data_IF_395058026533
#
_entry.id   IF_395058026533
#
_cell.length_a   1.000
_cell.length_b   1.000
_cell.length_c   1.000
_cell.angle_alpha   90.00
_cell.angle_beta   90.00
_cell.angle_gamma   90.00
#
_symmetry.space_group_name_H-M   'P 1'
#
loop_
_entity.id
_entity.type
_entity.pdbx_description
1 polymer ?
#
# COMPACT_ATOMS: atom_id res chain seq x y z
N UNK A 1 -2.48 -2.06 14.38
CA UNK A 1 -2.81 -3.06 13.40
C UNK A 1 -4.72 -2.48 13.85
N UNK A 2 -4.85 -1.83 12.86
CA UNK A 2 -6.30 -1.44 12.41
C UNK A 2 -6.94 -1.89 11.35
N UNK A 3 -7.98 -2.45 11.13
CA UNK A 3 -9.11 -2.50 10.45
C UNK A 3 -9.98 -1.40 9.54
N UNK A 4 -9.90 -0.46 8.76
CA UNK A 4 -11.02 0.46 8.14
C UNK A 4 -11.71 0.01 7.18
N UNK A 5 -12.65 0.12 7.67
CA UNK A 5 -14.08 -0.76 6.89
C UNK A 5 -14.14 1.38 5.52
N UNK A 6 -14.13 0.86 4.41
CA UNK A 6 -14.13 2.18 3.45
C UNK A 6 -16.05 2.36 2.81
N UNK A 7 -16.22 2.84 3.30
CA UNK A 7 -18.01 2.95 3.06
C UNK A 7 -18.45 3.68 1.49
N UNK A 8 -17.66 4.36 0.89
CA UNK A 8 -17.77 4.72 -0.54
C UNK A 8 -16.81 3.81 -1.81
N UNK A 9 -16.58 2.96 -1.74
CA UNK A 9 -15.89 1.98 -2.77
C UNK A 9 -16.05 2.47 -3.86
N UNK A 10 -16.63 3.59 -4.58
CA UNK A 10 -16.66 3.92 -6.15
C UNK A 10 -15.81 4.97 -5.63
N UNK A 11 -15.99 5.91 -4.91
CA UNK A 11 -15.04 6.95 -4.76
C UNK A 11 -13.67 6.79 -4.47
N UNK A 12 -13.39 5.86 -3.17
CA UNK A 12 -12.15 4.90 -3.49
C UNK A 12 -11.68 4.86 -4.57
N UNK A 13 -12.26 3.94 -5.28
CA UNK A 13 -11.77 3.11 -6.43
C UNK A 13 -11.26 4.63 -7.20
N UNK A 14 -12.13 5.82 -7.80
CA UNK A 14 -11.66 6.09 -8.50
C UNK A 14 -10.45 7.30 -8.24
N UNK A 15 -10.35 7.32 -6.55
CA UNK A 15 -8.74 7.85 -6.29
C UNK A 15 -8.00 6.80 -6.31
N UNK A 16 -8.17 5.59 -6.03
CA UNK A 16 -6.73 4.57 -6.21
C UNK A 16 -6.09 4.47 -7.77
N UNK A 17 -7.03 4.29 -8.39
CA UNK A 17 -6.88 4.39 -9.83
C UNK A 17 -6.46 5.22 -10.59
N UNK A 18 -7.50 6.63 -10.39
CA UNK A 18 -7.93 7.54 -11.47
C UNK A 18 -6.86 8.56 -10.58
N UNK A 19 -5.96 8.35 -9.63
CA UNK A 19 -5.03 9.62 -9.00
C UNK A 19 -3.99 9.30 -8.70
N UNK A 20 -2.93 9.99 -8.39
CA UNK A 20 -1.60 9.71 -7.85
C UNK A 20 -1.79 9.52 -6.02
N UNK A 21 -2.83 9.11 -5.34
CA UNK A 21 -2.94 9.14 -4.26
C UNK A 21 -2.24 8.34 -3.07
N UNK A 22 -2.45 6.96 -4.52
CA UNK A 22 -1.30 5.78 -3.88
C UNK A 22 0.15 5.86 -4.27
N UNK A 23 0.61 6.87 -5.59
CA UNK A 23 1.47 6.57 -6.38
C UNK A 23 2.84 6.74 -5.02
N UNK A 24 3.30 6.81 -4.26
CA UNK A 24 4.36 7.55 -3.69
C UNK A 24 4.54 6.01 -2.82
N UNK A 25 3.40 4.77 -2.82
CA UNK A 25 3.37 3.88 -2.00
C UNK A 25 4.38 2.91 -2.96
N UNK A 26 5.18 1.80 -2.43
CA UNK A 26 5.30 1.03 -3.03
C UNK A 26 4.21 -0.40 -3.05
N UNK A 27 4.18 -1.07 -4.42
CA UNK A 27 3.17 -2.35 -4.59
C UNK A 27 3.90 -3.35 -4.56
N UNK A 28 3.63 -4.02 -3.52
CA UNK A 28 4.44 -5.61 -2.88
C UNK A 28 3.56 -6.55 -3.46
N UNK A 29 2.58 -6.83 -3.88
CA UNK A 29 1.56 -7.85 -4.67
C UNK A 29 0.15 -6.98 -5.09
N UNK A 30 -0.25 -7.73 -6.08
CA UNK A 30 -1.78 -7.47 -6.41
C UNK A 30 -2.05 -8.63 -6.87
N UNK A 31 -3.47 -8.87 -6.15
CA UNK A 31 -4.08 -9.86 -6.56
C UNK A 31 -5.62 -9.55 -6.91
N UNK A 32 -6.02 -9.47 -8.54
CA UNK A 32 -7.47 -9.47 -9.03
C UNK A 32 -8.45 -10.19 -9.79
N UNK A 33 -9.38 -11.01 -9.10
CA UNK A 33 -10.35 -12.00 -9.52
C UNK A 33 -11.16 -10.81 -10.19
N UNK A 34 -11.05 -10.83 -11.61
CA UNK A 34 -12.02 -10.81 -12.67
C UNK A 34 -12.65 -11.64 -13.51
N UNK A 35 -12.88 -11.16 -14.84
CA UNK A 35 -12.98 -12.26 -15.62
C UNK A 35 -12.34 -13.38 -15.80
N UNK A 36 -10.75 -12.79 -15.86
CA UNK A 36 -9.96 -13.71 -14.99
C UNK A 36 -8.77 -13.21 -14.16
N UNK A 37 -8.04 -14.35 -13.19
CA UNK A 37 -7.28 -13.47 -12.40
C UNK A 37 -5.69 -13.20 -12.55
N UNK A 38 -5.78 -11.90 -12.27
CA UNK A 38 -4.23 -11.68 -12.61
C UNK A 38 -3.77 -11.09 -11.12
N UNK A 39 -2.37 -11.74 -11.12
CA UNK A 39 -1.29 -12.06 -9.93
C UNK A 39 -0.58 -10.76 -10.26
N UNK A 40 -0.44 -10.33 -9.62
CA UNK A 40 1.71 -9.09 -9.91
C UNK A 40 2.06 -9.34 -8.63
N UNK A 41 2.99 -9.49 -8.92
CA UNK A 41 4.65 -9.73 -7.99
C UNK A 41 4.97 -8.20 -8.10
N UNK A 42 5.00 -7.63 -7.04
CA UNK A 42 5.59 -5.64 -7.66
C UNK A 42 6.90 -5.87 -7.20
N UNK A 43 8.17 -6.92 -7.24
CA UNK A 43 9.52 -6.68 -7.11
C UNK A 43 9.79 -6.34 -8.11
N UNK A 44 10.72 -5.40 -7.89
CA UNK A 44 11.51 -5.26 -9.31
C UNK A 44 12.69 -6.08 -9.42
N UNK A 45 12.44 -6.27 -11.18
CA UNK A 45 13.34 -7.03 -11.50
C UNK A 45 14.82 -6.47 -12.19
N UNK A 46 15.52 -6.77 -11.09
CA UNK A 46 17.26 -6.72 -11.63
C UNK A 46 17.82 -6.81 -12.52
N UNK A 47 17.02 -8.06 -13.42
CA UNK A 47 17.59 -8.50 -14.79
C UNK A 47 17.19 -7.88 -15.66
N UNK A 48 15.29 -7.38 -15.31
CA UNK A 48 15.15 -6.30 -16.46
C UNK A 48 15.74 -4.65 -16.80
N UNK A 49 16.14 -4.14 -15.51
CA UNK A 49 16.98 -2.89 -15.29
C UNK A 49 18.29 -2.67 -15.60
N UNK A 50 18.64 -2.22 -16.58
CA UNK A 50 20.27 -1.56 -16.36
C UNK A 50 20.39 -0.09 -14.89
N UNK A 51 21.38 -0.35 -14.39
CA UNK A 51 21.80 0.48 -13.73
C UNK A 51 21.41 1.57 -14.13
N UNK A 52 21.46 2.24 -15.15
CA UNK A 52 21.14 3.62 -15.52
C UNK A 52 19.57 3.61 -15.44
N UNK A 53 18.59 2.53 -15.92
CA UNK A 53 17.47 2.76 -16.18
C UNK A 53 16.74 2.99 -14.34
N UNK A 54 17.28 2.24 -13.38
CA UNK A 54 17.34 2.52 -12.09
C UNK A 54 17.66 3.51 -11.63
N UNK A 55 18.55 4.39 -12.25
CA UNK A 55 18.77 5.80 -11.78
C UNK A 55 17.88 7.04 -12.29
N UNK A 56 17.70 6.44 -13.27
CA UNK A 56 16.46 7.39 -14.25
C UNK A 56 15.25 7.86 -13.62
N UNK A 57 15.09 6.37 -13.87
CA UNK A 57 13.78 6.25 -13.10
C UNK A 57 13.51 6.18 -11.15
N UNK A 58 14.36 6.77 -10.81
CA UNK A 58 14.49 6.67 -9.24
C UNK A 58 14.06 5.72 -8.70
N UNK A 59 14.43 4.13 -9.12
CA UNK A 59 14.01 3.15 -8.27
C UNK A 59 15.30 2.07 -7.36
N UNK A 60 17.02 3.08 -7.73
CA UNK A 60 17.54 2.63 -6.75
C UNK A 60 17.51 2.07 -5.32
N UNK A 61 17.60 1.30 -4.17
CA UNK A 61 17.30 1.25 -3.05
C UNK A 61 15.79 0.94 -2.87
N UNK A 62 14.77 0.83 -3.81
CA UNK A 62 13.76 0.32 -3.95
C UNK A 62 13.39 -1.30 -4.30
N UNK A 63 12.95 -2.05 -3.40
CA UNK A 63 13.01 -3.65 -3.15
C UNK A 63 11.50 -3.69 -4.15
N UNK A 64 10.80 -2.87 -4.50
CA UNK A 64 9.30 -2.85 -5.04
C UNK A 64 9.06 -1.80 -6.02
N UNK A 65 8.11 -1.77 -6.99
CA UNK A 65 7.88 -0.62 -8.04
C UNK A 65 7.09 0.20 -7.24
N UNK A 66 7.33 1.64 -7.01
CA UNK A 66 6.28 2.86 -6.71
C UNK A 66 5.18 2.04 -7.69
N UNK A 67 3.64 2.60 -6.62
CA UNK A 67 2.45 2.03 -7.54
C UNK A 67 2.30 3.08 -8.74
N UNK A 68 2.74 4.12 -8.84
CA UNK A 68 2.80 4.86 -10.10
C UNK A 68 2.83 4.37 -11.27
N UNK A 69 3.91 3.50 -11.39
CA UNK A 69 4.14 2.49 -12.41
C UNK A 69 3.09 1.63 -12.92
N UNK A 70 2.03 1.26 -11.87
CA UNK A 70 1.46 -0.13 -12.28
C UNK A 70 0.21 0.72 -11.62
N UNK A 71 -0.15 1.43 -11.60
CA UNK A 71 -1.82 2.07 -11.54
C UNK A 71 -2.38 2.09 -12.80
N UNK A 72 -1.72 2.31 -14.03
CA UNK A 72 -2.16 2.57 -15.44
C UNK A 72 -2.64 0.77 -15.39
N UNK A 73 -1.30 -0.12 -15.23
CA UNK A 73 -1.67 -1.44 -15.42
C UNK A 73 -3.15 -2.18 -14.69
N UNK A 74 -3.07 -1.68 -13.68
CA UNK A 74 -3.59 -2.35 -12.51
C UNK A 74 -5.30 -1.56 -12.89
N UNK A 75 -5.56 -0.41 -13.17
CA UNK A 75 -6.60 -0.15 -14.15
C UNK A 75 -7.15 -0.70 -15.43
N UNK A 76 -6.72 -1.01 -16.05
CA UNK A 76 -6.81 -1.69 -17.34
C UNK A 76 -7.18 -2.96 -16.88
N UNK A 77 -6.85 -3.71 -15.88
CA UNK A 77 -7.15 -5.42 -15.69
C UNK A 77 -8.53 -5.01 -14.64
N UNK A 78 -9.16 -3.98 -14.11
CA UNK A 78 -10.23 -3.89 -13.61
C UNK A 78 -11.48 -3.19 -14.26
N UNK A 79 -10.98 -2.10 -15.60
CA UNK A 79 -11.84 -1.90 -16.01
C UNK A 79 -12.61 -2.52 -16.98
N UNK A 80 -14.05 -2.09 -17.14
CA UNK A 80 -15.19 -2.76 -17.62
C UNK A 80 -16.47 -2.49 -16.81
N UNK A 81 -17.08 -3.34 -17.70
CA UNK A 81 -18.48 -3.08 -17.40
C UNK A 81 -19.07 -3.97 -16.17
N UNK A 82 -18.27 -4.99 -16.00
CA UNK A 82 -18.73 -5.98 -14.62
C UNK A 82 -17.71 -5.42 -13.36
N UNK A 83 -17.62 -5.04 -12.42
CA UNK A 83 -17.30 -4.96 -11.37
C UNK A 83 -16.06 -6.30 -10.93
N UNK A 84 -15.07 -6.06 -10.52
CA UNK A 84 -14.22 -7.50 -10.00
C UNK A 84 -15.07 -8.30 -8.76
N UNK A 85 -15.00 -9.59 -9.22
CA UNK A 85 -15.47 -10.32 -7.96
C UNK A 85 -14.41 -9.93 -6.54
N UNK A 86 -13.09 -9.56 -6.65
CA UNK A 86 -12.66 -9.71 -5.25
C UNK A 86 -11.24 -8.94 -6.14
N UNK A 87 -10.60 -8.16 -4.95
CA UNK A 87 -9.29 -7.68 -4.88
C UNK A 87 -8.02 -7.10 -4.20
N UNK A 88 -7.36 -7.41 -4.13
CA UNK A 88 -5.92 -7.66 -2.81
C UNK A 88 -5.10 -6.28 -3.40
N UNK A 89 -4.56 -5.27 -2.94
CA UNK A 89 -3.65 -4.84 -3.25
C UNK A 89 -2.89 -4.55 -1.62
N UNK A 90 -1.20 -4.93 -1.83
CA UNK A 90 -0.56 -4.53 -0.42
C UNK A 90 0.26 -3.44 -1.03
N UNK A 91 0.16 -2.29 -0.30
CA UNK A 91 0.76 -1.40 -0.22
C UNK A 91 2.28 -0.82 0.65
N UNK A 92 3.17 -0.92 0.28
CA UNK A 92 4.02 -0.43 1.36
C UNK A 92 4.68 0.89 1.40
N UNK A 93 5.20 1.54 2.38
CA UNK A 93 5.93 2.29 2.69
C UNK A 93 7.27 2.64 2.24
N UNK A 94 7.71 3.21 1.44
CA UNK A 94 9.20 4.02 0.68
C UNK A 94 9.94 3.86 2.16
N UNK A 95 11.23 3.36 1.97
CA UNK A 95 12.37 3.46 3.17
C UNK A 95 12.44 4.72 3.67
N UNK A 96 12.34 5.45 2.82
CA UNK A 96 12.37 6.97 3.40
C UNK A 96 11.52 7.44 4.08
N UNK A 97 9.93 7.02 3.55
CA UNK A 97 8.90 7.71 4.53
C UNK A 97 8.93 6.98 5.74
N UNK A 98 9.55 5.58 5.41
CA UNK A 98 9.68 4.42 7.05
C UNK A 98 10.57 5.29 8.34
N UNK A 99 11.71 5.55 7.35
CA UNK A 99 13.03 6.96 8.24
C UNK A 99 12.21 7.57 9.01
N UNK A 100 11.40 8.59 7.91
CA UNK A 100 10.72 9.55 8.58
C UNK A 100 9.76 9.37 9.34
N UNK A 101 8.83 8.37 9.23
CA UNK A 101 8.09 8.03 10.47
C UNK A 101 8.85 7.40 11.36
N UNK A 102 9.73 6.56 11.31
CA UNK A 102 10.44 6.31 12.93
C UNK A 102 10.63 7.58 13.51
N UNK A 103 11.65 8.78 13.10
CA UNK A 103 12.20 9.61 13.38
C UNK A 103 11.27 10.35 13.77
N UNK A 104 10.02 10.39 13.65
CA UNK A 104 8.89 11.09 14.29
C UNK A 104 8.20 10.92 15.11
N UNK A 105 8.05 9.28 15.12
CA UNK A 105 7.53 8.35 16.28
C UNK A 105 8.52 8.93 17.70
N UNK A 106 7.93 8.10 18.97
CA UNK A 106 8.35 8.21 19.97
C UNK A 106 8.93 6.81 19.93
N UNK A 107 9.10 5.60 19.32
CA UNK A 107 9.36 4.61 19.23
C UNK A 107 10.77 4.29 19.36
N UNK A 108 11.52 3.41 19.98
CA UNK A 108 12.79 3.00 20.11
C UNK A 108 13.48 2.35 18.40
N UNK A 109 12.48 2.19 17.88
CA UNK A 109 12.62 1.42 16.49
C UNK A 109 13.93 2.00 15.64
N UNK A 110 14.59 1.38 14.94
CA UNK A 110 15.32 1.84 14.05
C UNK A 110 14.96 1.45 12.11
N UNK A 111 15.50 2.09 11.36
CA UNK A 111 14.90 1.11 9.74
C UNK A 111 15.56 -0.07 9.93
N UNK A 112 16.19 -0.35 10.32
CA UNK A 112 16.99 -1.42 10.15
C UNK A 112 15.97 -2.74 10.99
N UNK A 113 15.39 -2.54 12.50
CA UNK A 113 14.59 -3.10 12.23
C UNK A 113 13.09 -3.36 11.81
N UNK A 114 13.08 -2.82 11.10
CA UNK A 114 11.55 -2.64 10.53
C UNK A 114 11.58 -3.28 8.73
N UNK A 115 10.90 -4.73 8.88
CA UNK A 115 11.09 -4.99 7.32
C UNK A 115 9.96 -4.41 6.48
N UNK A 116 9.16 -3.74 6.54
CA UNK A 116 7.88 -2.90 6.03
C UNK A 116 6.98 -2.37 7.20
N UNK A 117 5.81 -0.91 6.35
CA UNK A 117 5.06 -0.48 7.09
C UNK A 117 3.75 -0.86 6.03
N UNK A 118 2.96 -1.38 5.91
CA UNK A 118 1.80 -1.85 5.36
C UNK A 118 0.51 -0.87 5.42
N UNK A 119 -0.43 -0.93 3.93
CA UNK A 119 -1.25 -0.59 3.97
C UNK A 119 -2.41 -1.74 3.29
N UNK A 120 -3.16 -2.86 3.43
CA UNK A 120 -3.57 -4.05 2.59
C UNK A 120 -5.13 -3.58 2.73
N UNK A 121 -5.12 -3.37 1.24
CA UNK A 121 -6.37 -2.88 0.81
C UNK A 121 -6.95 -4.35 -0.16
N UNK A 122 -8.38 -4.73 0.20
CA UNK A 122 -8.94 -6.36 -0.05
C UNK A 122 -10.68 -5.60 -0.36
N UNK A 123 -11.15 -5.97 -1.01
CA UNK A 123 -12.46 -6.15 -1.58
C UNK A 123 -12.84 -7.48 -2.06
N UNK A 124 -13.87 -7.69 -1.31
CA UNK A 124 -14.74 -9.00 -1.18
C UNK A 124 -15.84 -9.08 -0.57
N UNK A 125 -16.99 -9.73 -1.60
CA UNK A 125 -18.52 -9.67 -1.07
C UNK A 125 -19.06 -8.26 -0.77
N UNK A 126 -18.70 -7.33 -1.59
CA UNK A 126 -19.28 -6.04 -1.32
C UNK A 126 -18.54 -4.80 -0.23
N UNK A 127 -17.30 -5.80 0.07
CA UNK A 127 -16.79 -5.02 1.37
C UNK A 127 -15.64 -4.65 1.04
N UNK A 128 -15.31 -2.94 1.33
CA UNK A 128 -14.12 -2.60 1.02
C UNK A 128 -13.12 -2.44 2.04
N UNK A 129 -12.04 -3.03 2.53
CA UNK A 129 -11.36 -3.09 3.74
C UNK A 129 -9.93 -2.50 3.58
N UNK A 130 -8.97 -1.40 4.64
CA UNK A 130 -7.72 -1.53 4.59
C UNK A 130 -7.15 -2.06 5.95
N UNK A 131 -6.65 -2.56 5.85
CA UNK A 131 -5.75 -3.03 7.28
C UNK A 131 -4.40 -2.39 7.23
N UNK A 132 -3.85 -2.14 8.34
CA UNK A 132 -2.50 -1.51 8.81
C UNK A 132 -1.78 -2.51 8.96
N UNK A 133 -0.33 -2.51 8.88
CA UNK A 133 0.47 -3.69 8.99
C UNK A 133 2.33 -3.40 9.64
N UNK A 134 2.81 -3.59 10.53
CA UNK A 134 4.20 -3.62 10.61
C UNK A 134 4.91 -4.62 10.59
N UNK A 135 6.33 -5.04 9.88
CA UNK A 135 7.11 -6.02 9.70
C UNK A 135 7.76 -5.57 10.37
N UNK A 136 8.32 -6.51 11.49
CA UNK A 136 9.65 -6.46 12.40
C UNK A 136 10.60 -7.36 12.10
N UNK A 137 11.83 -7.17 11.96
CA UNK A 137 13.09 -7.98 12.07
C UNK A 137 13.51 -8.59 13.72
N UNK A 138 13.33 -8.00 14.49
CA UNK A 138 12.97 -8.41 15.80
C UNK A 138 11.72 -8.17 17.15
N UNK A 139 11.79 -9.33 17.26
CA UNK A 139 10.45 -9.21 18.50
C UNK A 139 10.85 -7.84 19.65
N UNK A 140 9.44 -7.53 19.33
CA UNK A 140 9.06 -5.96 20.66
C UNK A 140 8.11 -6.31 21.11
N UNK A 141 7.68 -6.02 22.79
CA UNK A 141 6.16 -5.58 23.13
C UNK A 141 5.65 -4.27 23.27
N UNK A 142 6.75 -3.30 22.71
CA UNK A 142 6.78 -1.87 22.58
C UNK A 142 5.07 -1.89 21.07
N UNK A 143 4.87 -1.33 21.43
CA UNK A 143 3.18 -1.00 20.38
C UNK A 143 3.58 0.60 19.75
N UNK A 144 4.36 1.26 20.48
CA UNK A 144 4.01 2.61 20.15
C UNK A 144 3.90 3.01 18.71
N UNK A 145 5.30 1.98 17.78
CA UNK A 145 5.21 2.43 16.13
C UNK A 145 3.96 2.46 15.65
N UNK A 146 3.18 0.98 16.22
CA UNK A 146 1.85 0.56 15.42
C UNK A 146 0.91 1.84 15.79
N UNK A 147 0.73 2.07 17.14
CA UNK A 147 -0.52 3.38 17.18
C UNK A 147 0.19 4.24 16.50
N UNK A 148 1.28 4.84 16.28
CA UNK A 148 1.43 5.91 15.04
C UNK A 148 1.07 5.38 13.93
N UNK A 149 1.37 4.56 13.45
CA UNK A 149 0.92 3.88 11.94
C UNK A 149 -0.28 4.16 11.75
N UNK A 150 -0.88 3.41 13.10
CA UNK A 150 -2.62 3.53 12.40
C UNK A 150 -3.04 4.62 12.62
N UNK A 151 -3.13 5.43 13.59
CA UNK A 151 -3.02 6.91 13.52
C UNK A 151 -2.72 7.72 12.24
N UNK A 152 -1.71 7.75 10.95
CA UNK A 152 -1.17 8.15 10.07
C UNK A 152 -1.95 8.09 9.09
N UNK A 153 -2.55 6.46 9.20
CA UNK A 153 -3.07 5.82 7.88
C UNK A 153 -4.52 6.09 8.21
N UNK A 154 -4.93 6.63 9.29
CA UNK A 154 -6.76 7.65 9.69
C UNK A 154 -6.28 8.80 8.96
N UNK A 155 -5.24 9.66 9.37
CA UNK A 155 -4.97 10.86 8.64
C UNK A 155 -4.95 10.80 7.58
N UNK A 156 -3.92 10.02 6.85
CA UNK A 156 -3.94 9.65 5.04
C UNK A 156 -5.53 9.73 4.22
N UNK A 157 -6.09 8.90 4.95
CA UNK A 157 -7.84 8.72 4.52
C UNK A 157 -8.20 9.89 4.70
N UNK A 158 -8.42 10.88 5.82
CA UNK A 158 -8.91 11.93 6.17
C UNK A 158 -8.46 13.13 5.10
N UNK A 159 -7.17 13.44 5.14
CA UNK A 159 -6.89 13.88 4.03
C UNK A 159 -6.90 14.22 2.64
N UNK A 160 -7.66 12.86 2.45
CA UNK A 160 -7.81 12.23 1.43
C UNK A 160 -9.64 12.41 0.68
N UNK A 161 -10.27 12.43 1.84
CA UNK A 161 -11.97 12.67 1.96
C UNK A 161 -12.28 11.08 1.56
N UNK A 162 -11.32 10.06 2.47
CA UNK A 162 -11.69 8.60 2.18
C UNK A 162 -12.82 8.63 3.50
N UNK A 163 -13.97 8.40 3.79
CA UNK A 163 -14.28 8.02 4.76
C UNK A 163 -14.12 6.35 5.18
N UNK A 164 -13.95 6.69 6.27
CA UNK A 164 -13.04 5.18 7.11
C UNK A 164 -14.10 5.10 8.54
N UNK A 165 -14.18 3.96 9.06
CA UNK A 165 -15.04 3.27 10.13
C UNK A 165 -13.97 2.48 10.53
N UNK A 166 -13.07 2.55 11.82
CA UNK A 166 -12.35 1.57 12.64
C UNK A 166 -13.38 0.77 12.63
N UNK A 167 -13.20 -0.89 11.88
CA UNK A 167 -13.62 -1.72 12.42
C UNK A 167 -13.20 -2.50 14.17
N UNK A 168 -14.05 -3.02 14.78
CA UNK A 168 -14.01 -3.15 16.33
C UNK A 168 -13.45 -5.01 16.34
#
# INVERSE_FOLDING_TARGET
>A
MTVFEISDIKYFMGRLLGSPMFDHFLLTEAHICAGITYTLDGHINDSFYSEDDLETLRLQGLSYLPFSFLRSTCFDMIKGKNTPVSFRFVFMLSPENTAHTLARSQSSFRPEDISGMFLNINYRNGRLQCTTGISYQLFSPDKTLEYEWDDLAEKFFRKNQIAVEKSL
#
